data_IF_034710942490
#
_entry.id   IF_034710942490
#
_cell.length_a   1.000
_cell.length_b   1.000
_cell.length_c   1.000
_cell.angle_alpha   90.00
_cell.angle_beta   90.00
_cell.angle_gamma   90.00
#
_symmetry.space_group_name_H-M   'P 1'
#
loop_
_entity.id
_entity.type
_entity.pdbx_description
1 polymer ?
#
# COMPACT_ATOMS: atom_id res chain seq x y z
N UNK A 1 -4.28 -19.95 -6.50
CA UNK A 1 -4.56 -18.70 -6.95
C UNK A 1 -4.35 -17.68 -6.03
N UNK A 2 -4.11 -16.12 -6.40
CA UNK A 2 -4.48 -15.66 -5.19
C UNK A 2 -5.95 -15.26 -5.05
N UNK A 3 -6.50 -15.30 -3.90
CA UNK A 3 -8.08 -14.77 -3.85
C UNK A 3 -8.62 -13.42 -3.70
N UNK A 4 -8.16 -12.65 -4.34
CA UNK A 4 -8.23 -11.37 -4.72
C UNK A 4 -8.59 -10.66 -5.52
N UNK A 5 -9.30 -9.75 -4.88
CA UNK A 5 -10.50 -9.68 -6.57
C UNK A 5 -9.26 -9.07 -7.77
N UNK A 6 -10.01 -8.80 -9.05
CA UNK A 6 -8.90 -9.02 -10.56
C UNK A 6 -8.56 -7.22 -10.72
N UNK A 7 -9.65 -6.66 -9.72
CA UNK A 7 -9.17 -5.16 -9.94
C UNK A 7 -7.59 -4.51 -8.97
N UNK A 8 -7.37 -5.74 -8.45
CA UNK A 8 -6.10 -5.20 -7.54
C UNK A 8 -5.11 -6.54 -8.33
N UNK A 9 -3.61 -6.23 -7.96
CA UNK A 9 -2.78 -6.77 -8.13
C UNK A 9 -1.87 -6.98 -6.96
N UNK A 10 -1.05 -8.58 -7.26
CA UNK A 10 -0.66 -9.09 -5.93
C UNK A 10 0.82 -9.63 -6.87
N UNK A 11 1.84 -8.87 -6.48
CA UNK A 11 2.84 -9.16 -7.10
C UNK A 11 3.83 -10.19 -6.88
N UNK A 12 3.89 -10.34 -5.73
CA UNK A 12 4.58 -11.84 -4.70
C UNK A 12 3.80 -12.36 -3.86
N UNK A 13 3.49 -13.52 -3.50
CA UNK A 13 2.61 -14.13 -2.75
C UNK A 13 3.02 -13.66 -1.26
N UNK A 14 4.24 -13.33 -0.89
CA UNK A 14 4.70 -12.50 1.08
C UNK A 14 3.95 -11.15 0.70
N UNK A 15 3.59 -10.73 -0.58
CA UNK A 15 3.24 -9.25 -0.06
C UNK A 15 2.08 -9.14 0.70
N UNK A 16 2.25 -7.86 1.35
CA UNK A 16 1.41 -7.67 2.59
C UNK A 16 0.02 -6.56 1.69
N UNK A 17 0.51 -5.97 1.05
CA UNK A 17 -0.50 -5.35 0.07
C UNK A 17 -0.63 -5.48 -1.35
N UNK A 18 -1.83 -5.22 -1.71
CA UNK A 18 -2.27 -5.49 -3.17
C UNK A 18 -2.04 -4.21 -3.91
N UNK A 19 -1.92 -3.66 -5.09
CA UNK A 19 -1.57 -2.64 -6.16
C UNK A 19 -3.43 -2.22 -6.72
N UNK A 20 -3.90 -1.26 -6.58
CA UNK A 20 -5.22 -1.24 -7.61
C UNK A 20 -4.87 -0.92 -9.00
N UNK A 21 -5.50 -1.72 -9.93
CA UNK A 21 -5.13 -1.70 -11.39
C UNK A 21 -5.85 -0.62 -12.20
N UNK A 22 -7.18 -0.13 -11.35
CA UNK A 22 -8.26 0.68 -11.86
C UNK A 22 -8.37 1.73 -10.50
N UNK A 23 -9.20 2.64 -10.57
CA UNK A 23 -9.71 3.24 -9.69
C UNK A 23 -11.45 2.25 -8.75
N UNK A 24 -11.02 2.62 -7.83
CA UNK A 24 -12.21 1.62 -7.40
C UNK A 24 -13.03 2.96 -6.48
N UNK A 25 -14.56 2.94 -6.26
CA UNK A 25 -15.15 3.78 -5.81
C UNK A 25 -15.54 3.30 -4.22
N UNK A 26 -15.59 4.30 -3.12
CA UNK A 26 -16.13 3.71 -2.12
C UNK A 26 -16.92 3.00 -2.18
N UNK A 27 -17.65 2.42 -0.84
CA UNK A 27 -18.64 1.54 -0.72
C UNK A 27 -18.86 0.08 -1.77
N UNK A 28 -16.98 0.23 -2.14
CA UNK A 28 -17.15 -1.27 -3.35
C UNK A 28 -16.62 -2.62 -2.59
N UNK A 29 -17.56 -3.20 -2.78
CA UNK A 29 -17.01 -4.61 -2.33
C UNK A 29 -15.88 -5.36 -2.98
N UNK A 30 -14.85 -5.54 -2.48
CA UNK A 30 -13.57 -6.25 -3.26
C UNK A 30 -13.47 -7.96 -2.14
N UNK A 31 -13.19 -8.67 -3.14
CA UNK A 31 -12.65 -9.88 -1.82
C UNK A 31 -10.73 -9.85 -2.16
N UNK A 32 -10.07 -10.01 -0.71
CA UNK A 32 -8.63 -9.58 -0.51
C UNK A 32 -8.36 -10.70 0.05
N UNK A 33 -7.45 -11.14 -0.28
CA UNK A 33 -6.53 -12.92 0.59
C UNK A 33 -7.87 -13.58 1.02
N UNK A 34 -8.99 -13.80 0.07
CA UNK A 34 -9.99 -14.59 0.45
C UNK A 34 -11.31 -14.03 1.35
N UNK A 35 -10.87 -12.60 1.82
CA UNK A 35 -11.92 -12.07 2.77
C UNK A 35 -12.35 -10.90 2.03
N UNK A 36 -14.00 -10.69 2.11
CA UNK A 36 -14.52 -9.59 1.35
C UNK A 36 -14.55 -8.55 2.36
N UNK A 37 -13.67 -7.48 1.76
CA UNK A 37 -13.57 -5.65 2.13
C UNK A 37 -14.61 -4.92 1.66
N UNK A 38 -15.35 -4.00 2.00
CA UNK A 38 -16.15 -2.99 1.40
C UNK A 38 -14.86 -1.73 1.91
N UNK A 39 -15.23 -0.77 0.55
CA UNK A 39 -13.56 -0.03 0.81
C UNK A 39 -14.24 1.39 1.73
N UNK A 40 -13.59 1.98 2.63
CA UNK A 40 -14.49 3.02 3.17
C UNK A 40 -14.41 4.37 2.32
N UNK A 41 -13.19 4.40 1.51
CA UNK A 41 -12.84 5.58 0.55
C UNK A 41 -12.43 4.66 -0.86
N UNK A 42 -12.91 5.80 -1.54
CA UNK A 42 -12.17 5.74 -2.90
C UNK A 42 -10.50 5.15 -3.13
N UNK A 43 -10.21 4.55 -4.04
CA UNK A 43 -8.99 4.15 -4.18
C UNK A 43 -8.69 4.75 -5.60
N UNK A 44 -7.41 5.39 -6.17
CA UNK A 44 -6.91 5.40 -7.42
C UNK A 44 -5.97 4.21 -8.03
N UNK A 45 -6.17 4.51 -9.14
CA UNK A 45 -5.04 3.45 -9.77
C UNK A 45 -3.46 3.76 -8.99
N UNK A 46 -2.73 2.35 -9.25
CA UNK A 46 -1.55 2.41 -8.41
C UNK A 46 -1.70 2.54 -6.98
N UNK A 47 -2.56 3.13 -5.99
CA UNK A 47 -2.37 3.10 -4.43
C UNK A 47 -2.42 1.78 -4.12
N UNK A 48 -1.93 1.47 -2.77
CA UNK A 48 -1.68 0.22 -2.27
C UNK A 48 -3.19 0.24 -1.17
N UNK A 49 -3.30 -1.13 -1.16
CA UNK A 49 -4.53 -1.76 0.46
C UNK A 49 -3.91 -2.64 0.73
N UNK A 50 -3.88 -2.76 2.27
CA UNK A 50 -3.63 -3.77 2.99
C UNK A 50 -4.26 -5.39 2.53
N UNK A 51 -3.46 -6.74 2.54
CA UNK A 51 -4.07 -7.42 2.38
C UNK A 51 -4.07 -8.75 3.66
N UNK A 52 -3.71 -7.77 4.56
CA UNK A 52 -3.32 -8.24 5.87
C UNK A 52 -3.54 -7.34 7.18
N UNK A 53 -4.41 -7.06 8.28
CA UNK A 53 -4.09 -6.62 9.64
C UNK A 53 -2.58 -6.06 9.50
N UNK A 54 -2.04 -5.35 10.29
CA UNK A 54 -0.75 -4.87 10.62
C UNK A 54 -0.97 -3.89 11.41
N UNK A 55 0.15 -3.95 11.94
CA UNK A 55 0.53 -3.09 13.75
C UNK A 55 1.66 -2.12 13.50
N UNK A 56 1.55 -1.15 14.59
CA UNK A 56 2.87 -0.28 14.05
C UNK A 56 3.99 -1.08 13.98
N UNK A 57 5.00 -0.89 13.37
CA UNK A 57 6.20 -1.47 13.23
C UNK A 57 5.91 -2.57 11.96
N UNK A 58 5.22 -3.31 11.76
CA UNK A 58 5.17 -4.72 10.99
C UNK A 58 5.29 -4.06 9.62
N UNK A 59 6.45 -4.88 9.44
CA UNK A 59 7.02 -4.49 7.15
C UNK A 59 5.37 -4.77 6.19
N UNK A 60 5.60 -4.07 5.53
CA UNK A 60 4.78 -3.40 4.32
C UNK A 60 5.49 -4.20 3.27
N UNK A 61 5.52 -5.20 3.31
CA UNK A 61 5.39 -6.02 1.74
C UNK A 61 5.69 -5.73 0.35
N UNK A 62 5.91 -5.06 -0.81
CA UNK A 62 5.59 -5.32 -1.94
C UNK A 62 6.81 -5.50 -2.83
N UNK A 63 6.29 -6.47 -3.79
CA UNK A 63 7.49 -7.83 -4.48
C UNK A 63 8.13 -8.51 -3.54
N UNK A 64 7.49 -9.15 -2.54
CA UNK A 64 8.45 -9.79 -1.69
C UNK A 64 9.48 -8.85 -0.49
N UNK A 65 9.45 -7.86 -1.19
CA UNK A 65 10.76 -6.78 -0.29
C UNK A 65 9.88 -5.65 0.93
N UNK A 66 10.74 -5.60 1.92
CA UNK A 66 10.21 -4.52 2.50
C UNK A 66 9.86 -3.16 2.35
N UNK A 67 9.43 -2.18 1.93
CA UNK A 67 8.92 -1.26 1.28
C UNK A 67 9.04 -0.14 2.64
N UNK A 68 8.90 -0.94 3.61
CA UNK A 68 8.86 0.30 4.73
C UNK A 68 8.47 -0.68 6.01
N UNK A 69 7.88 0.49 6.99
CA UNK A 69 7.04 0.10 8.13
C UNK A 69 5.48 0.24 8.45
N UNK A 70 4.78 -0.11 8.74
CA UNK A 70 3.18 0.12 9.21
C UNK A 70 3.66 1.56 10.26
N UNK A 71 2.92 2.96 10.43
CA UNK A 71 3.23 3.72 11.44
C UNK A 71 1.89 3.38 12.31
N UNK A 72 0.66 3.15 12.18
CA UNK A 72 -0.63 2.99 12.59
C UNK A 72 -1.36 1.78 12.31
N UNK A 73 -1.81 1.04 13.13
CA UNK A 73 -2.88 -0.24 12.88
C UNK A 73 -3.54 -0.07 11.18
N UNK A 74 -3.24 -0.82 10.46
CA UNK A 74 -3.92 -1.32 9.46
C UNK A 74 -4.52 -2.33 9.45
N UNK A 75 -6.23 -2.08 8.92
CA UNK A 75 -6.94 -3.02 8.80
C UNK A 75 -7.26 -3.63 6.98
N UNK A 76 -7.41 -4.93 7.21
CA UNK A 76 -7.55 -5.39 5.61
C UNK A 76 -8.16 -4.36 5.07
N UNK A 77 -8.13 -4.14 3.42
CA UNK A 77 -8.37 -3.44 2.36
C UNK A 77 -8.27 -2.35 3.61
N UNK A 78 -7.85 -1.42 4.13
CA UNK A 78 -7.13 -0.19 4.05
C UNK A 78 -6.21 0.67 3.49
N UNK A 79 -6.56 1.76 2.54
CA UNK A 79 -5.58 2.44 2.16
C UNK A 79 -4.19 2.57 2.85
N UNK A 80 -2.94 1.69 2.12
CA UNK A 80 -1.16 1.90 2.66
C UNK A 80 -0.63 2.91 2.01
N UNK A 81 -0.63 4.04 2.65
CA UNK A 81 0.26 5.20 2.17
C UNK A 81 0.88 6.06 2.97
N UNK A 82 1.76 7.21 3.00
CA UNK A 82 2.77 8.16 3.84
C UNK A 82 2.09 8.42 5.31
N UNK A 83 0.88 8.25 4.74
CA UNK A 83 -0.08 8.80 6.07
C UNK A 83 -0.10 7.13 7.33
N UNK A 84 -0.03 6.01 7.14
CA UNK A 84 -0.20 5.51 7.49
C UNK A 84 1.50 4.37 7.37
N UNK A 85 2.48 4.50 6.79
CA UNK A 85 3.71 4.18 6.59
C UNK A 85 4.72 4.71 6.32
N UNK A 86 5.92 4.40 6.87
CA UNK A 86 7.06 5.11 6.19
C UNK A 86 8.05 4.09 5.69
N UNK A 87 8.54 4.73 4.85
CA UNK A 87 10.08 4.11 3.98
C UNK A 87 10.89 3.74 5.42
N UNK A 88 11.49 2.67 5.42
CA UNK A 88 12.87 2.10 6.19
C UNK A 88 13.99 2.41 5.50
N UNK A 89 14.26 2.83 4.33
CA UNK A 89 15.02 3.10 3.45
C UNK A 89 15.54 4.71 3.65
N UNK A 90 16.63 4.65 3.68
CA UNK A 90 17.52 6.44 3.49
C UNK A 90 17.06 7.15 2.99
N UNK A 91 16.82 8.58 3.35
CA UNK A 91 15.97 9.57 3.19
C UNK A 91 16.79 9.80 1.37
N UNK A 92 15.45 10.23 0.72
CA UNK A 92 15.79 11.34 -0.52
C UNK A 92 16.96 12.27 -0.21
N UNK A 93 18.00 12.64 -0.82
CA UNK A 93 18.54 13.67 -0.94
C UNK A 93 18.11 14.45 -2.18
N UNK A 94 16.72 14.87 -1.56
CA UNK A 94 16.52 16.27 -2.94
C UNK A 94 17.88 17.24 -2.58
N UNK A 95 18.52 17.04 -3.73
CA UNK A 95 19.23 18.01 -4.48
C UNK A 95 18.73 19.58 -4.56
N UNK A 96 18.73 19.95 -3.05
CA UNK A 96 18.40 21.53 -3.62
C UNK A 96 19.28 22.09 -4.50
N UNK A 97 18.44 22.63 -5.39
CA UNK A 97 19.15 23.40 -6.40
C UNK A 97 19.45 24.95 -5.93
N UNK A 98 20.92 24.83 -5.57
CA UNK A 98 21.41 26.49 -4.80
C UNK A 98 22.40 26.86 -6.08
N UNK A 99 21.22 27.73 -7.06
CA UNK A 99 21.77 28.25 -7.72
C UNK A 99 22.39 29.76 -6.99
N UNK A 100 23.77 30.09 -7.00
CA UNK A 100 24.66 31.15 -6.91
C UNK A 100 26.05 30.97 -7.63
N UNK A 101 26.17 31.65 -8.54
CA UNK A 101 27.81 32.07 -8.66
C UNK A 101 27.50 33.90 -8.68
N UNK A 102 28.35 34.38 -8.21
CA UNK A 102 29.95 34.82 -8.36
C UNK A 102 30.94 34.69 -7.68
#
# INVERSE_FOLDING_TARGET
MDDTDGRLIVLDPADTVAVARCPVAAGTRLTIGGRDVVLDGAITIGHKLARRAMRPGDKVLKYGVSIGSATAEIAVGAHVHLHNMKSDYTPTHTRTGEAANP
#
